data_IF_022587840719
#
_entry.id   IF_022587840719
#
_cell.length_a   1.000
_cell.length_b   1.000
_cell.length_c   1.000
_cell.angle_alpha   90.00
_cell.angle_beta   90.00
_cell.angle_gamma   90.00
#
_symmetry.space_group_name_H-M   'P 1'
#
loop_
_entity.id
_entity.type
_entity.pdbx_description
1 polymer ?
#
# COMPACT_ATOMS: atom_id res chain seq x y z
N UNK A 1 -23.56 10.13 2.49
CA UNK A 1 -23.56 9.01 1.64
C UNK A 1 -22.20 8.39 2.37
N UNK A 2 -22.13 7.01 2.93
CA UNK A 2 -21.40 6.61 3.62
C UNK A 2 -19.72 6.61 3.12
N UNK A 3 -19.01 7.37 3.96
CA UNK A 3 -17.11 7.14 3.28
C UNK A 3 -16.93 5.79 3.89
N UNK A 4 -16.84 4.92 3.12
CA UNK A 4 -15.98 3.53 4.16
C UNK A 4 -15.31 3.13 4.01
N UNK A 5 -14.28 3.73 2.47
CA UNK A 5 -13.13 3.75 2.24
C UNK A 5 -12.23 4.17 3.16
N UNK A 6 -12.03 4.92 4.09
CA UNK A 6 -11.23 5.40 4.99
C UNK A 6 -11.06 4.73 6.09
N UNK A 7 -11.66 3.63 6.69
CA UNK A 7 -11.41 2.48 7.77
C UNK A 7 -11.05 1.23 7.22
N UNK A 8 -11.52 0.74 5.42
CA UNK A 8 -10.73 -0.25 5.01
C UNK A 8 -9.44 -0.13 5.47
N UNK A 9 -8.79 1.05 4.52
CA UNK A 9 -7.36 0.85 4.59
C UNK A 9 -6.80 0.95 5.85
N UNK A 10 -7.32 1.39 7.06
CA UNK A 10 -6.73 1.27 8.22
C UNK A 10 -6.93 0.31 8.59
N UNK A 11 -7.73 -0.72 8.82
CA UNK A 11 -7.80 -1.55 9.15
C UNK A 11 -7.20 -3.07 8.83
N UNK A 12 -7.11 -2.90 7.28
CA UNK A 12 -5.85 -4.01 6.23
C UNK A 12 -4.76 -3.50 6.99
N UNK A 13 -4.31 -1.79 7.08
CA UNK A 13 -2.80 -2.27 7.51
C UNK A 13 -2.46 -2.73 8.87
N UNK A 14 -3.76 -2.10 9.62
CA UNK A 14 -3.59 -2.90 10.69
C UNK A 14 -3.43 -4.23 11.19
N UNK A 15 -4.11 -4.61 10.40
CA UNK A 15 -4.45 -6.50 10.74
C UNK A 15 -2.92 -7.24 9.41
N UNK A 16 -1.89 -6.64 8.50
CA UNK A 16 -0.92 -6.29 8.60
C UNK A 16 0.31 -6.10 9.23
N UNK A 17 0.52 -4.93 10.80
CA UNK A 17 1.05 -5.06 11.34
C UNK A 17 0.88 -6.19 12.40
N UNK A 18 -0.43 -6.52 12.55
CA UNK A 18 -0.78 -7.53 13.68
C UNK A 18 0.24 -8.89 12.93
N UNK A 19 -0.27 -9.30 11.78
CA UNK A 19 0.07 -10.64 11.17
C UNK A 19 1.91 -10.47 11.34
N UNK A 20 2.61 -9.18 11.18
CA UNK A 20 4.15 -8.99 11.50
C UNK A 20 4.55 -9.82 12.49
N UNK A 21 3.34 -9.14 13.83
CA UNK A 21 3.97 -9.52 15.07
C UNK A 21 3.52 -10.75 15.19
N UNK A 22 2.97 -11.13 15.03
CA UNK A 22 2.54 -13.04 14.81
C UNK A 22 3.57 -13.43 14.38
N UNK A 23 4.19 -13.33 12.90
CA UNK A 23 5.61 -14.19 12.17
C UNK A 23 6.02 -13.67 13.38
N UNK A 24 6.93 -12.63 13.62
CA UNK A 24 7.65 -12.36 14.59
C UNK A 24 7.90 -13.36 16.20
N UNK A 25 6.96 -13.36 16.58
CA UNK A 25 6.43 -14.17 17.79
C UNK A 25 6.53 -15.64 17.28
N UNK A 26 6.24 -16.22 16.68
CA UNK A 26 6.26 -17.69 16.14
C UNK A 26 7.72 -17.92 16.03
N UNK A 27 8.14 -17.46 15.60
CA UNK A 27 9.85 -16.84 15.10
C UNK A 27 10.48 -17.24 16.41
N UNK A 28 9.97 -16.25 17.15
CA UNK A 28 10.33 -16.96 18.80
C UNK A 28 9.98 -18.28 19.59
N UNK A 29 9.59 -18.42 18.99
CA UNK A 29 8.65 -19.79 19.94
C UNK A 29 9.14 -20.75 18.74
N UNK A 30 10.30 -20.84 17.84
CA UNK A 30 11.34 -21.77 17.02
C UNK A 30 9.84 -22.75 16.13
N UNK A 31 8.40 -22.07 15.79
CA UNK A 31 6.97 -22.95 15.31
C UNK A 31 6.90 -21.94 14.29
N UNK A 32 7.79 -22.17 13.29
CA UNK A 32 6.95 -21.97 11.90
C UNK A 32 5.86 -22.67 11.32
N UNK A 33 4.40 -22.52 11.76
CA UNK A 33 3.73 -23.67 11.70
C UNK A 33 3.48 -22.93 10.15
N UNK A 34 3.42 -23.79 8.49
CA UNK A 34 3.28 -23.35 7.52
C UNK A 34 2.22 -22.64 6.76
N UNK A 35 1.49 -23.65 7.65
CA UNK A 35 -0.46 -23.36 7.39
C UNK A 35 -0.91 -21.79 7.56
N UNK A 36 -0.35 -21.90 8.60
CA UNK A 36 -0.94 -20.07 9.56
C UNK A 36 -0.61 -19.55 8.42
N UNK A 37 1.12 -19.66 8.08
CA UNK A 37 1.60 -18.70 7.22
C UNK A 37 1.15 -18.01 5.98
N UNK A 38 0.81 -19.63 5.24
CA UNK A 38 -0.07 -20.02 3.83
C UNK A 38 -1.58 -18.84 3.70
N UNK A 39 -2.42 -19.36 5.39
CA UNK A 39 -3.71 -18.91 4.98
C UNK A 39 -3.42 -17.65 5.00
N UNK A 40 -2.60 -16.74 6.26
CA UNK A 40 -2.87 -15.45 6.93
C UNK A 40 -2.03 -14.76 5.62
N UNK A 41 -1.15 -15.28 4.62
CA UNK A 41 -0.72 -14.58 3.47
C UNK A 41 -1.59 -14.53 2.41
N UNK A 42 -3.03 -15.44 2.36
CA UNK A 42 -3.16 -14.94 1.43
C UNK A 42 -4.79 -14.48 1.55
N UNK A 43 -5.06 -14.39 2.96
CA UNK A 43 -6.11 -13.33 3.19
C UNK A 43 -5.67 -11.81 3.40
N UNK A 44 -4.40 -11.30 3.50
CA UNK A 44 -3.49 -10.02 3.39
C UNK A 44 -3.30 -10.27 1.88
N UNK A 45 -3.24 -10.90 1.49
CA UNK A 45 -2.71 -10.75 0.17
C UNK A 45 -4.09 -9.81 -1.02
N UNK A 46 -5.17 -10.76 -0.36
CA UNK A 46 -6.68 -10.09 -1.45
C UNK A 46 -6.94 -8.94 -1.22
N UNK A 47 -7.37 -8.71 0.44
CA UNK A 47 -7.19 -7.62 1.18
C UNK A 47 -6.36 -6.43 0.69
N UNK A 48 -5.10 -6.82 0.93
CA UNK A 48 -4.00 -5.44 0.11
C UNK A 48 -4.18 -5.05 -1.31
N UNK A 49 -4.25 -6.35 -2.58
CA UNK A 49 -4.14 -6.35 -3.57
C UNK A 49 -5.70 -5.37 -3.59
N UNK A 50 -7.05 -5.39 -3.27
CA UNK A 50 -7.91 -4.59 -3.48
C UNK A 50 -7.77 -3.66 -2.98
N UNK A 51 -7.17 -3.13 -1.95
CA UNK A 51 -6.54 -1.63 -1.96
C UNK A 51 -5.91 -1.01 -2.86
N UNK A 52 -4.94 -1.85 -3.66
CA UNK A 52 -3.73 -1.39 -4.87
C UNK A 52 -5.15 -1.24 -5.91
N UNK A 53 -6.08 -1.97 -6.24
CA UNK A 53 -6.98 -1.41 -7.63
C UNK A 53 -7.45 -0.28 -6.95
N UNK A 54 -7.81 -0.09 -5.65
CA UNK A 54 -8.85 1.38 -5.44
C UNK A 54 -7.80 2.50 -5.25
N UNK A 55 -6.55 2.61 -5.09
CA UNK A 55 -5.98 3.46 -5.27
C UNK A 55 -5.22 3.82 -7.07
N UNK A 56 -5.56 3.00 -7.94
CA UNK A 56 -4.66 2.85 -8.87
C UNK A 56 -6.28 3.83 -9.50
N UNK A 57 -7.21 3.44 -9.56
CA UNK A 57 -8.74 3.61 -9.81
C UNK A 57 -8.97 5.45 -9.61
N UNK A 58 -8.48 5.38 -8.40
CA UNK A 58 -7.98 7.17 -7.69
C UNK A 58 -7.37 7.66 -8.11
N UNK A 59 -5.49 7.53 -8.60
CA UNK A 59 -4.68 8.03 -8.82
C UNK A 59 -4.74 8.42 -11.16
N UNK A 60 -5.05 7.13 -12.02
CA UNK A 60 -5.42 7.02 -13.23
C UNK A 60 -7.00 7.03 -13.23
N UNK A 61 -7.82 7.22 -12.89
CA UNK A 61 -9.49 7.06 -12.99
C UNK A 61 -9.88 8.72 -14.21
N UNK A 62 -10.51 8.00 -14.80
CA UNK A 62 -11.20 9.15 -16.15
C UNK A 62 -11.95 10.17 -15.77
N UNK A 63 -12.58 10.12 -14.81
CA UNK A 63 -12.60 11.34 -13.88
C UNK A 63 -11.97 11.95 -12.69
N UNK A 64 -11.26 13.33 -12.79
CA UNK A 64 -10.80 13.87 -12.37
C UNK A 64 -9.50 13.29 -11.52
N UNK A 65 -8.78 12.48 -11.95
CA UNK A 65 -7.82 11.86 -11.40
C UNK A 65 -6.64 12.89 -11.03
N UNK A 66 -6.33 12.24 -10.15
CA UNK A 66 -5.39 12.28 -8.85
C UNK A 66 -3.82 13.03 -9.74
N UNK A 67 -3.64 12.16 -10.50
CA UNK A 67 -2.17 12.24 -11.82
C UNK A 67 -2.60 13.66 -12.59
N UNK A 68 -3.56 13.87 -13.46
CA UNK A 68 -3.86 15.05 -13.95
C UNK A 68 -3.97 16.43 -13.56
N UNK A 69 -4.49 15.96 -12.27
CA UNK A 69 -4.69 17.24 -11.08
C UNK A 69 -3.43 17.91 -10.87
N UNK A 70 -2.39 17.16 -10.50
CA UNK A 70 -1.28 17.36 -10.27
C UNK A 70 -0.30 17.32 -11.07
N UNK A 71 -0.50 16.85 -12.34
CA UNK A 71 -0.22 17.45 -13.47
C UNK A 71 -0.22 19.07 -14.20
N UNK A 72 -1.37 19.56 -13.78
CA UNK A 72 -1.73 21.10 -14.31
C UNK A 72 -1.30 21.58 -13.03
N UNK A 73 -1.53 21.15 -11.52
CA UNK A 73 -1.58 22.44 -10.24
C UNK A 73 -0.01 22.30 -10.38
N UNK A 74 0.37 21.23 -9.93
CA UNK A 74 2.22 21.40 -9.13
C UNK A 74 2.73 21.15 -10.53
N UNK A 75 3.34 20.14 -11.57
CA UNK A 75 4.28 20.19 -12.67
C UNK A 75 4.07 21.07 -13.61
N UNK A 76 3.47 21.21 -14.25
CA UNK A 76 2.88 22.40 -15.10
C UNK A 76 3.03 24.26 -14.58
N UNK A 77 2.66 23.98 -13.20
CA UNK A 77 2.97 25.55 -12.64
C UNK A 77 3.95 26.38 -13.48
N UNK A 78 3.85 27.29 -14.53
CA UNK A 78 4.86 27.80 -14.60
C UNK A 78 4.46 29.61 -14.95
N UNK A 79 5.29 30.39 -13.94
CA UNK A 79 6.14 29.84 -13.62
C UNK A 79 6.07 29.40 -11.93
N UNK A 80 7.25 28.11 -11.62
CA UNK A 80 7.20 28.07 -10.15
C UNK A 80 7.14 28.49 -9.31
N UNK A 81 6.07 28.98 -8.04
CA UNK A 81 6.51 29.51 -6.94
C UNK A 81 7.66 29.65 -6.57
N UNK A 82 8.14 30.55 -6.17
CA UNK A 82 9.87 30.87 -5.30
C UNK A 82 9.49 31.98 -4.39
N UNK A 83 10.21 31.62 -2.77
CA UNK A 83 10.37 32.63 -1.78
C UNK A 83 9.43 31.79 -1.16
N UNK A 84 9.23 32.70 0.40
CA UNK A 84 8.61 32.68 1.31
C UNK A 84 7.19 33.80 1.21
N UNK A 85 6.22 32.88 0.63
CA UNK A 85 4.97 33.69 -0.05
C UNK A 85 3.63 32.67 0.11
N UNK A 86 3.03 32.90 0.85
CA UNK A 86 1.57 31.96 0.72
C UNK A 86 1.30 31.14 -0.41
N UNK A 87 1.58 31.37 -1.42
CA UNK A 87 1.41 30.91 -2.80
C UNK A 87 2.36 29.61 -2.80
N UNK A 88 4.04 29.99 -2.32
CA UNK A 88 4.44 29.13 -2.23
C UNK A 88 4.69 27.89 -1.29
N UNK A 89 3.76 28.15 -0.15
CA UNK A 89 3.05 27.61 0.33
C UNK A 89 2.19 26.30 0.10
N UNK A 90 1.19 27.00 -0.38
CA UNK A 90 0.30 26.33 -0.47
C UNK A 90 0.42 25.11 -1.90
N UNK A 91 1.83 25.64 -3.22
CA UNK A 91 2.07 24.89 -4.23
C UNK A 91 2.99 23.91 -3.52
N UNK A 92 3.58 23.82 -2.36
CA UNK A 92 4.82 23.08 -1.72
C UNK A 92 3.73 21.55 -1.00
N UNK A 93 2.39 22.43 -0.34
CA UNK A 93 1.69 21.39 0.50
C UNK A 93 0.93 20.31 -0.93
N UNK A 94 0.31 21.03 -1.83
CA UNK A 94 -0.08 19.93 -3.18
C UNK A 94 0.91 19.03 -3.80
N UNK A 95 1.97 19.67 -4.07
CA UNK A 95 3.04 18.83 -4.24
C UNK A 95 3.38 17.47 -3.29
N UNK A 96 3.51 17.74 -1.76
CA UNK A 96 3.57 16.85 -1.11
C UNK A 96 2.82 15.47 -1.15
N UNK A 97 1.13 16.37 -1.33
CA UNK A 97 0.01 15.33 -1.50
C UNK A 97 0.44 14.66 -2.91
N UNK A 98 0.56 15.00 -3.86
CA UNK A 98 0.82 14.50 -5.07
C UNK A 98 1.84 13.57 -4.97
N UNK A 99 3.09 13.43 -4.55
CA UNK A 99 4.34 12.76 -4.08
C UNK A 99 3.70 11.53 -2.77
N UNK A 100 2.83 11.66 -2.36
CA UNK A 100 2.77 10.86 -1.18
C UNK A 100 1.31 10.05 -1.99
N UNK A 101 0.68 10.24 -2.91
CA UNK A 101 -0.22 9.58 -3.84
C UNK A 101 0.62 8.37 -4.67
N UNK A 102 1.65 8.29 -5.43
CA UNK A 102 2.39 7.44 -6.30
C UNK A 102 3.37 6.96 -4.84
N UNK A 103 4.03 7.11 -3.50
CA UNK A 103 4.50 7.13 -2.65
C UNK A 103 3.98 5.53 -2.28
N UNK A 104 2.34 5.71 -1.93
CA UNK A 104 1.53 4.95 -1.75
C UNK A 104 0.76 3.93 -2.08
N UNK A 105 1.59 4.54 -3.46
CA UNK A 105 0.71 3.20 -4.91
C UNK A 105 1.82 2.51 -5.03
N UNK A 106 3.22 2.68 -4.72
CA UNK A 106 4.37 1.58 -5.18
C UNK A 106 4.74 1.18 -4.16
N UNK A 107 4.80 1.48 -2.90
CA UNK A 107 4.53 0.63 -1.49
C UNK A 107 3.86 -0.81 -1.33
N UNK A 108 2.32 -0.15 -1.70
CA UNK A 108 1.08 -1.07 -2.55
C UNK A 108 1.63 -2.14 -2.96
N UNK A 109 2.08 -2.35 -4.23
CA UNK A 109 3.02 -2.69 -5.45
C UNK A 109 3.81 -3.75 -4.97
N UNK A 110 4.84 -3.08 -3.86
CA UNK A 110 6.15 -3.56 -3.31
C UNK A 110 5.36 -4.96 -2.51
N UNK A 111 4.14 -4.01 -1.67
CA UNK A 111 3.83 -4.85 -0.25
C UNK A 111 3.04 -6.10 -1.12
N UNK A 112 2.00 -6.03 -1.61
CA UNK A 112 1.24 -7.58 -3.05
C UNK A 112 2.40 -7.92 -3.38
N UNK A 113 3.38 -7.98 -3.68
CA UNK A 113 4.59 -8.99 -4.70
C UNK A 113 5.51 -9.85 -3.21
N UNK A 114 5.58 -9.11 -2.40
CA UNK A 114 6.04 -9.24 -1.25
C UNK A 114 5.38 -10.96 -0.68
N UNK A 115 4.23 -10.51 -0.40
CA UNK A 115 3.24 -11.35 0.46
C UNK A 115 2.65 -12.58 -0.33
N UNK A 116 2.78 -12.14 -1.83
CA UNK A 116 3.02 -13.28 -3.03
C UNK A 116 4.39 -14.36 -3.00
N UNK A 117 5.10 -13.48 -2.55
CA UNK A 117 6.56 -14.33 -2.48
C UNK A 117 6.78 -15.06 -1.25
N UNK A 118 6.04 -14.89 0.01
CA UNK A 118 6.08 -15.64 1.07
C UNK A 118 5.15 -16.61 1.16
N UNK A 119 4.05 -16.55 0.40
CA UNK A 119 3.18 -17.62 0.47
C UNK A 119 3.87 -18.88 -0.59
N UNK A 120 4.48 -18.54 -1.47
CA UNK A 120 5.58 -19.60 -2.23
C UNK A 120 6.42 -19.96 -1.67
N UNK A 121 7.36 -19.42 -0.57
CA UNK A 121 8.26 -20.00 0.49
C UNK A 121 7.24 -20.74 0.93
N UNK A 122 6.08 -20.57 1.48
CA UNK A 122 5.44 -21.01 3.03
C UNK A 122 5.60 -22.57 2.57
N UNK A 123 4.93 -22.79 1.20
CA UNK A 123 4.47 -23.71 -0.06
C UNK A 123 5.95 -24.26 0.01
N UNK A 124 6.86 -24.01 -0.33
CA UNK A 124 8.43 -25.10 -0.78
C UNK A 124 8.95 -25.56 0.47
N UNK A 125 8.70 -24.95 1.75
CA UNK A 125 8.61 -25.89 3.33
C UNK A 125 8.00 -26.18 3.73
N UNK A 126 6.31 -26.44 3.16
CA UNK A 126 5.38 -27.28 3.72
C UNK A 126 5.98 -28.46 2.31
N UNK A 127 5.91 -28.51 1.35
CA UNK A 127 6.14 -29.65 0.15
C UNK A 127 7.88 -30.38 0.50
N UNK A 128 8.75 -29.45 1.70
CA UNK A 128 10.12 -30.60 1.56
C UNK A 128 9.66 -30.98 2.50
N UNK A 129 8.81 -31.15 4.05
CA UNK A 129 8.67 -31.63 4.68
C UNK A 129 7.55 -32.65 4.53
N UNK A 130 7.23 -32.78 3.41
CA UNK A 130 5.96 -33.93 3.11
C UNK A 130 6.46 -35.18 2.41
N UNK A 131 7.67 -34.77 2.07
CA UNK A 131 8.99 -35.98 1.16
C UNK A 131 9.67 -36.58 2.42
#
# INVERSE_FOLDING_TARGET
>A
HKNRYFPYYITVASLAVFFILLLLYLIYQRRLLPSIVMIGGFILFVLWLTGLIVISVQLWGPDGSVSSECNIQVFGASPMPKGQTLETLAWLEQRSICQSWQAVFAFGLVGAVFLLWIMVIAYQVFADDAV
#
